data_IF_232771837061
#
_entry.id   IF_232771837061
#
_cell.length_a   1.000
_cell.length_b   1.000
_cell.length_c   1.000
_cell.angle_alpha   90.00
_cell.angle_beta   90.00
_cell.angle_gamma   90.00
#
_symmetry.space_group_name_H-M   'P 1'
#
loop_
_entity.id
_entity.type
_entity.pdbx_description
1 polymer ?
#
# COMPACT_ATOMS: atom_id res chain seq x y z
N UNK A 1 -3.73 -18.83 -26.12
CA UNK A 1 -4.02 -19.25 -25.02
C UNK A 1 -4.03 -18.63 -23.50
N UNK A 2 -4.41 -19.14 -22.80
CA UNK A 2 -4.18 -18.37 -21.45
C UNK A 2 -3.10 -18.73 -21.15
N UNK A 3 -2.26 -17.79 -20.45
CA UNK A 3 -1.03 -18.15 -19.70
C UNK A 3 -1.28 -18.57 -18.43
N UNK A 4 -0.12 -19.30 -17.91
CA UNK A 4 0.33 -20.07 -16.81
C UNK A 4 0.59 -19.47 -15.88
N UNK A 5 0.47 -20.25 -14.38
CA UNK A 5 1.39 -19.35 -13.58
C UNK A 5 2.99 -19.25 -13.67
N UNK A 6 3.24 -20.25 -14.15
CA UNK A 6 5.10 -20.48 -14.42
C UNK A 6 4.88 -19.79 -15.38
N UNK A 7 4.85 -19.55 -16.54
CA UNK A 7 4.99 -18.56 -17.65
C UNK A 7 4.96 -17.14 -16.95
N UNK A 8 3.85 -16.05 -16.12
CA UNK A 8 4.05 -15.32 -15.95
C UNK A 8 4.96 -15.05 -14.87
N UNK A 9 5.75 -16.17 -13.82
CA UNK A 9 6.12 -16.04 -13.08
C UNK A 9 8.01 -15.67 -13.38
N UNK A 10 8.53 -16.35 -14.49
CA UNK A 10 9.32 -16.42 -15.34
C UNK A 10 9.58 -14.75 -16.10
N UNK A 11 7.98 -14.72 -16.70
CA UNK A 11 8.32 -13.32 -17.54
C UNK A 11 8.48 -11.73 -16.07
N UNK A 12 7.85 -12.65 -14.96
CA UNK A 12 8.10 -11.37 -14.16
C UNK A 12 9.42 -11.50 -13.21
N UNK A 13 9.98 -12.18 -13.93
CA UNK A 13 11.58 -12.41 -13.27
C UNK A 13 12.61 -11.58 -14.22
N UNK A 14 12.33 -12.08 -15.55
CA UNK A 14 12.77 -11.38 -16.38
C UNK A 14 12.48 -10.05 -16.52
N UNK A 15 11.83 -9.05 -15.92
CA UNK A 15 11.63 -8.03 -15.96
C UNK A 15 12.30 -7.33 -14.64
N UNK A 16 12.25 -8.04 -13.78
CA UNK A 16 12.91 -7.84 -12.51
C UNK A 16 14.58 -7.59 -12.58
N UNK A 17 14.97 -8.70 -13.38
CA UNK A 17 16.70 -8.80 -14.17
C UNK A 17 16.98 -7.75 -14.98
N UNK A 18 15.70 -7.12 -15.65
CA UNK A 18 15.84 -6.33 -16.53
C UNK A 18 15.68 -4.78 -16.21
N UNK A 19 15.84 -4.06 -14.35
CA UNK A 19 15.36 -3.27 -13.55
C UNK A 19 14.02 -2.86 -13.90
N UNK A 20 13.47 -3.36 -15.08
CA UNK A 20 11.17 -3.16 -14.98
C UNK A 20 10.62 -3.55 -14.12
N UNK A 21 10.77 -2.80 -12.86
CA UNK A 21 9.89 -2.79 -11.58
C UNK A 21 8.63 -2.77 -11.56
N UNK A 22 8.09 -1.73 -12.32
CA UNK A 22 6.77 -1.50 -12.54
C UNK A 22 5.78 -2.99 -13.48
N UNK A 23 6.72 -3.12 -14.56
CA UNK A 23 6.25 -4.29 -15.11
C UNK A 23 6.45 -5.78 -14.61
N UNK A 24 7.30 -5.75 -14.10
CA UNK A 24 7.53 -7.05 -12.98
C UNK A 24 6.52 -6.91 -12.07
N UNK A 25 6.33 -6.14 -11.43
CA UNK A 25 4.89 -6.23 -10.18
C UNK A 25 3.65 -6.85 -10.87
N UNK A 26 3.39 -5.62 -11.72
CA UNK A 26 2.17 -6.06 -12.53
C UNK A 26 1.74 -7.42 -13.39
N UNK A 27 2.71 -8.08 -14.05
CA UNK A 27 2.77 -9.61 -14.39
C UNK A 27 2.93 -10.57 -12.83
N UNK A 28 3.77 -10.61 -12.06
CA UNK A 28 3.47 -10.91 -10.60
C UNK A 28 2.35 -10.95 -10.02
N UNK A 29 1.50 -9.68 -9.81
CA UNK A 29 0.38 -9.88 -8.94
C UNK A 29 -0.81 -10.03 -10.02
N UNK A 30 -0.39 -10.40 -11.22
CA UNK A 30 -1.49 -10.88 -12.08
C UNK A 30 -1.12 -13.22 -12.03
N UNK A 31 0.03 -13.40 -11.42
CA UNK A 31 0.60 -14.56 -11.20
C UNK A 31 0.12 -15.11 -10.07
N UNK A 32 -0.11 -13.79 -9.52
CA UNK A 32 -0.67 -14.77 -7.93
C UNK A 32 -2.07 -14.25 -7.46
N UNK A 33 -2.70 -13.90 -8.31
CA UNK A 33 -3.91 -14.07 -8.34
C UNK A 33 -4.56 -14.93 -8.80
N UNK A 34 -3.73 -15.71 -10.15
CA UNK A 34 -4.46 -17.01 -10.51
C UNK A 34 -3.97 -18.48 -9.40
N UNK A 35 -2.51 -18.21 -8.86
CA UNK A 35 -2.24 -18.85 -8.43
C UNK A 35 -3.19 -18.99 -7.00
N UNK A 36 -3.58 -18.02 -6.40
CA UNK A 36 -4.40 -17.81 -5.30
C UNK A 36 -5.33 -18.80 -5.70
N UNK A 37 -6.56 -18.31 -6.71
CA UNK A 37 -8.11 -19.09 -7.16
C UNK A 37 -7.66 -20.67 -7.58
N UNK A 38 -6.59 -20.88 -7.94
CA UNK A 38 -6.37 -22.23 -7.93
C UNK A 38 -5.84 -22.85 -6.75
N UNK A 39 -5.89 -21.78 -5.57
CA UNK A 39 -4.65 -22.36 -4.00
C UNK A 39 -3.57 -23.55 -4.54
N UNK A 40 -2.83 -22.73 -5.31
CA UNK A 40 -1.53 -23.09 -5.59
C UNK A 40 -0.58 -22.92 -4.76
N UNK A 41 -0.47 -23.33 -3.37
CA UNK A 41 0.51 -22.81 -2.50
C UNK A 41 1.91 -23.18 -2.83
N UNK A 42 2.09 -23.90 -3.66
CA UNK A 42 3.61 -24.33 -3.92
C UNK A 42 4.09 -23.16 -4.88
N UNK A 43 3.52 -22.42 -5.97
CA UNK A 43 3.69 -21.57 -6.79
C UNK A 43 3.46 -20.59 -6.11
N UNK A 44 2.70 -19.94 -4.88
CA UNK A 44 2.35 -18.89 -4.03
C UNK A 44 3.89 -18.83 -3.65
N UNK A 45 4.27 -20.14 -2.79
CA UNK A 45 5.23 -20.44 -1.96
C UNK A 45 6.54 -19.23 -2.49
N UNK A 46 6.59 -19.53 -3.77
CA UNK A 46 7.81 -18.76 -4.43
C UNK A 46 7.40 -17.60 -4.99
N UNK A 47 6.46 -17.13 -5.05
CA UNK A 47 5.93 -15.81 -6.31
C UNK A 47 6.27 -14.95 -5.39
N UNK A 48 5.85 -14.69 -3.75
CA UNK A 48 6.21 -13.58 -3.13
C UNK A 48 7.27 -13.21 -2.75
N UNK A 49 8.59 -14.02 -2.95
CA UNK A 49 9.59 -13.28 -2.92
C UNK A 49 10.13 -12.43 -3.77
N UNK A 50 10.24 -12.65 -5.43
CA UNK A 50 10.10 -11.66 -6.56
C UNK A 50 9.26 -10.48 -6.83
N UNK A 51 7.98 -10.60 -6.16
CA UNK A 51 6.68 -9.88 -5.89
C UNK A 51 7.47 -8.89 -4.90
N UNK A 52 7.75 -9.45 -3.87
CA UNK A 52 8.22 -8.32 -2.52
C UNK A 52 9.61 -7.50 -3.37
N UNK A 53 10.55 -8.14 -3.86
CA UNK A 53 11.81 -7.10 -4.18
C UNK A 53 11.32 -6.14 -5.37
N UNK A 54 10.30 -6.69 -6.46
CA UNK A 54 9.38 -5.63 -7.50
C UNK A 54 8.99 -4.53 -6.74
N UNK A 55 8.36 -4.41 -5.48
CA UNK A 55 7.65 -3.83 -4.92
C UNK A 55 8.42 -2.64 -3.60
N UNK A 56 9.60 -3.24 -3.06
CA UNK A 56 10.56 -2.58 -2.83
C UNK A 56 11.35 -2.08 -3.52
N UNK A 57 11.77 -2.09 -4.70
CA UNK A 57 12.63 -1.57 -5.51
C UNK A 57 11.30 -0.32 -6.21
N UNK A 58 10.51 -0.36 -6.31
CA UNK A 58 9.35 0.59 -6.51
C UNK A 58 9.47 1.51 -5.43
N UNK A 59 8.92 1.13 -4.37
CA UNK A 59 9.18 2.08 -3.15
C UNK A 59 10.05 2.78 -3.01
N UNK A 60 11.52 2.02 -3.13
CA UNK A 60 13.16 2.84 -2.81
C UNK A 60 12.87 3.72 -4.04
N UNK A 61 12.57 3.34 -5.53
CA UNK A 61 12.81 4.52 -6.27
C UNK A 61 11.63 5.58 -6.32
N UNK A 62 10.45 5.67 -5.49
CA UNK A 62 9.32 6.85 -5.37
C UNK A 62 10.15 7.64 -3.88
N UNK A 63 11.03 6.81 -2.95
CA UNK A 63 11.60 7.60 -2.13
C UNK A 63 13.18 8.24 -2.51
N UNK A 64 13.60 8.06 -3.47
CA UNK A 64 14.73 8.59 -3.94
C UNK A 64 14.26 10.45 -4.72
N UNK A 65 12.79 10.37 -4.97
CA UNK A 65 12.01 11.32 -5.80
C UNK A 65 11.94 12.24 -4.54
N UNK A 66 10.49 13.16 -5.03
CA UNK A 66 10.14 14.02 -4.07
C UNK A 66 9.66 13.87 -3.01
N UNK A 67 9.52 14.32 -2.11
CA UNK A 67 8.53 13.80 -0.85
C UNK A 67 7.52 15.22 -0.53
N UNK A 68 6.56 14.81 -0.44
CA UNK A 68 5.43 16.15 -0.26
C UNK A 68 4.19 15.30 0.14
N UNK A 69 4.20 16.06 1.74
CA UNK A 69 3.04 15.23 2.58
C UNK A 69 1.81 16.04 3.11
N UNK A 70 1.79 17.48 2.51
CA UNK A 70 1.10 18.57 2.78
C UNK A 70 0.51 18.97 1.69
N UNK A 71 -0.08 18.35 0.37
CA UNK A 71 -1.18 18.59 -0.33
C UNK A 71 -2.53 18.08 0.36
N UNK A 72 -3.02 18.85 1.01
CA UNK A 72 -4.29 18.99 1.97
C UNK A 72 -5.47 19.86 1.14
N UNK A 73 -7.17 19.48 0.74
CA UNK A 73 -7.90 20.08 0.83
C UNK A 73 -8.17 20.83 1.79
N UNK A 74 -8.85 22.01 1.78
CA UNK A 74 -9.23 22.69 3.44
C UNK A 74 -10.39 22.87 3.14
N UNK A 75 -11.50 22.56 1.83
CA UNK A 75 -12.69 22.72 2.24
C UNK A 75 -13.39 21.74 0.93
N UNK A 76 -14.38 22.16 0.88
CA UNK A 76 -15.23 21.25 -0.03
C UNK A 76 -14.98 21.50 -1.77
N UNK A 77 -14.85 23.02 -1.46
CA UNK A 77 -14.31 23.91 -2.85
C UNK A 77 -13.02 23.95 -3.29
N UNK A 78 -11.68 23.11 -2.36
CA UNK A 78 -10.73 23.46 -2.65
C UNK A 78 -10.23 22.49 -3.59
N UNK A 79 -10.37 21.87 -4.99
CA UNK A 79 -10.25 20.50 -5.71
C UNK A 79 -8.70 20.77 -6.10
N UNK A 80 -7.74 19.54 -5.83
CA UNK A 80 -6.69 19.75 -6.02
C UNK A 80 -6.36 19.34 -7.54
N UNK A 81 -5.25 19.73 -8.39
CA UNK A 81 -5.25 19.68 -9.56
C UNK A 81 -4.26 18.05 -9.86
N UNK A 82 -4.93 16.96 -9.67
CA UNK A 82 -4.10 15.99 -10.27
C UNK A 82 -3.06 15.75 -11.12
N UNK A 83 -3.90 16.80 -12.70
CA UNK A 83 -3.23 16.33 -13.42
C UNK A 83 -1.40 17.43 -13.53
N UNK A 84 -1.69 18.74 -12.89
CA UNK A 84 -0.60 19.17 -12.70
C UNK A 84 0.53 18.47 -11.41
N UNK A 85 -0.80 17.88 -10.86
CA UNK A 85 0.40 17.04 -9.54
C UNK A 85 1.57 15.88 -10.37
N UNK A 86 0.63 15.24 -11.21
CA UNK A 86 1.31 14.13 -11.61
C UNK A 86 2.58 14.24 -12.91
N UNK A 87 2.14 15.66 -13.03
CA UNK A 87 3.60 16.16 -13.97
C UNK A 87 4.62 16.74 -13.57
N UNK A 88 4.14 17.87 -12.08
CA UNK A 88 4.92 18.11 -11.06
C UNK A 88 6.22 17.02 -10.50
N UNK A 89 5.39 15.93 -9.82
CA UNK A 89 6.42 15.24 -9.53
C UNK A 89 6.03 13.84 -9.79
N UNK A 90 6.88 13.36 -10.86
CA UNK A 90 6.97 11.87 -11.73
C UNK A 90 7.20 10.85 -10.73
N UNK A 91 8.11 11.28 -10.03
CA UNK A 91 8.35 10.34 -8.57
C UNK A 91 8.60 10.57 -7.48
N UNK A 92 8.58 9.91 -6.29
CA UNK A 92 8.10 10.58 -5.39
C UNK A 92 7.71 9.23 -4.02
N UNK A 93 7.30 10.27 -3.00
CA UNK A 93 6.35 9.85 -2.01
C UNK A 93 5.52 11.05 -1.14
N UNK A 94 4.09 10.77 -1.43
CA UNK A 94 3.16 11.47 -1.67
C UNK A 94 2.06 11.29 -0.37
N UNK A 95 1.60 12.54 0.05
CA UNK A 95 0.47 12.29 0.59
C UNK A 95 -0.25 13.42 0.31
N UNK A 96 -1.91 12.73 -0.31
CA UNK A 96 -2.71 13.46 -0.66
C UNK A 96 -4.10 13.42 -0.03
N UNK A 97 -4.55 14.86 0.64
CA UNK A 97 -5.62 15.05 1.10
C UNK A 97 -6.88 15.47 0.70
N UNK A 98 -7.91 14.61 0.25
CA UNK A 98 -9.01 15.31 -0.24
C UNK A 98 -10.18 15.97 1.43
N UNK A 99 -10.90 16.74 1.08
CA UNK A 99 -11.61 17.12 1.97
C UNK A 99 -12.87 16.52 2.78
N UNK A 100 -12.48 15.28 3.76
CA UNK A 100 -13.57 14.41 4.01
C UNK A 100 -13.13 13.01 3.07
N UNK A 101 -12.16 13.25 2.40
CA UNK A 101 -12.11 12.13 1.63
C UNK A 101 -10.59 11.55 1.04
N UNK A 102 -11.00 10.51 0.58
CA UNK A 102 -9.43 9.93 0.20
C UNK A 102 -9.72 9.84 -1.30
N UNK A 103 -10.43 10.27 -1.88
CA UNK A 103 -11.14 10.05 -3.50
C UNK A 103 -9.53 10.84 -4.60
N UNK A 104 -8.92 11.95 -4.12
CA UNK A 104 -7.67 12.24 -5.02
C UNK A 104 -6.39 11.28 -4.93
N UNK A 105 -6.61 10.87 -3.91
CA UNK A 105 -5.15 9.96 -3.29
C UNK A 105 -5.84 8.44 -4.64
N UNK A 106 -6.79 8.09 -4.74
CA UNK A 106 -6.96 6.68 -5.00
C UNK A 106 -7.16 7.24 -6.59
N UNK A 107 -7.42 8.56 -7.15
CA UNK A 107 -7.13 8.56 -8.42
C UNK A 107 -5.78 8.80 -9.16
N UNK A 108 -4.81 9.58 -8.09
CA UNK A 108 -3.35 9.88 -8.30
C UNK A 108 -2.83 8.87 -8.32
N UNK A 109 -2.92 7.44 -8.07
CA UNK A 109 -2.61 6.43 -7.47
C UNK A 109 -3.17 5.65 -9.13
N UNK A 110 -3.88 6.21 -9.47
CA UNK A 110 -4.55 4.77 -10.71
C UNK A 110 -3.90 5.95 -12.42
N UNK A 111 -3.72 6.94 -12.12
CA UNK A 111 -2.94 7.89 -13.09
C UNK A 111 -1.49 7.47 -12.69
N UNK A 112 -1.07 7.37 -11.70
CA UNK A 112 0.40 7.09 -11.50
C UNK A 112 0.27 5.54 -12.10
N UNK A 113 -0.02 4.38 -12.39
CA UNK A 113 0.26 3.38 -12.69
C UNK A 113 -0.16 3.47 -14.13
N UNK A 114 -0.94 4.28 -14.72
CA UNK A 114 -1.48 4.41 -15.81
C UNK A 114 0.09 4.81 -16.63
N UNK A 115 0.69 5.58 -16.56
CA UNK A 115 1.51 6.84 -16.30
C UNK A 115 2.83 5.98 -16.50
N UNK A 116 2.85 4.40 -15.34
CA UNK A 116 4.19 4.34 -14.83
C UNK A 116 5.49 4.95 -13.99
N UNK A 117 4.56 5.52 -13.28
CA UNK A 117 5.21 6.49 -12.13
C UNK A 117 5.70 5.84 -11.24
N UNK A 118 6.77 5.84 -10.49
CA UNK A 118 7.20 5.55 -9.37
C UNK A 118 6.68 6.68 -8.33
N UNK A 119 5.25 6.66 -8.30
CA UNK A 119 4.79 7.13 -7.12
C UNK A 119 4.64 6.43 -5.31
N UNK A 120 4.52 6.24 -4.52
CA UNK A 120 3.88 6.00 -3.30
C UNK A 120 3.04 6.67 -2.83
N UNK A 121 2.14 6.62 -2.65
CA UNK A 121 1.00 7.63 -2.52
C UNK A 121 0.25 7.41 -1.24
N UNK A 122 0.14 8.22 0.17
CA UNK A 122 -0.80 7.81 1.19
C UNK A 122 -2.78 8.45 0.92
N UNK A 123 -3.16 7.99 1.56
CA UNK A 123 -4.54 7.54 1.20
C UNK A 123 -4.95 8.05 2.92
N UNK A 124 -4.97 9.65 2.42
CA UNK A 124 -5.33 10.63 3.17
C UNK A 124 -6.87 11.60 3.04
N UNK A 125 -7.35 11.97 4.23
CA UNK A 125 -8.67 13.03 4.03
C UNK A 125 -8.04 13.95 5.13
N UNK A 126 -9.11 15.07 5.30
CA UNK A 126 -8.51 16.27 5.67
C UNK A 126 -9.76 16.60 6.40
N UNK A 127 -9.82 16.70 7.72
CA UNK A 127 -11.24 17.20 8.60
C UNK A 127 -10.85 18.52 9.33
N UNK A 128 -11.59 19.35 9.73
CA UNK A 128 -11.72 20.62 10.65
C UNK A 128 -12.13 19.89 11.88
N UNK A 129 -10.86 20.15 13.06
CA UNK A 129 -11.06 20.24 14.55
C UNK A 129 -10.98 21.32 15.41
N UNK A 130 -11.85 22.11 15.85
CA UNK A 130 -11.48 23.45 16.94
C UNK A 130 -10.86 24.40 15.53
N UNK A 131 -11.30 24.52 14.36
CA UNK A 131 -11.26 25.71 13.65
C UNK A 131 -9.53 25.33 12.97
N UNK A 132 -9.10 24.31 13.12
CA UNK A 132 -7.25 23.95 12.66
C UNK A 132 -7.75 22.41 12.04
N UNK A 133 -6.90 21.89 10.81
CA UNK A 133 -7.02 21.03 10.17
C UNK A 133 -6.30 19.76 10.49
N UNK A 134 -6.92 18.48 10.52
CA UNK A 134 -6.34 17.64 10.97
C UNK A 134 -6.05 16.03 9.67
N UNK A 135 -5.80 15.91 9.51
CA UNK A 135 -5.25 14.78 8.29
C UNK A 135 -5.65 13.65 8.65
N UNK A 136 -5.94 12.47 8.46
CA UNK A 136 -6.69 11.42 8.70
C UNK A 136 -5.95 10.44 7.32
N UNK A 137 -4.32 9.74 7.61
CA UNK A 137 -4.25 8.71 6.76
C UNK A 137 -5.09 7.47 7.53
N UNK A 138 -5.11 6.92 6.00
CA UNK A 138 -6.09 5.17 6.37
C UNK A 138 -5.48 4.10 5.55
N UNK A 139 -5.65 3.06 6.00
CA UNK A 139 -5.20 2.08 6.05
C UNK A 139 -5.44 1.29 4.32
N UNK A 140 -6.90 1.31 4.16
CA UNK A 140 -6.99 0.67 3.33
C UNK A 140 -8.29 1.67 2.09
N UNK A 141 -8.59 1.58 0.89
CA UNK A 141 -9.09 2.13 0.00
C UNK A 141 -10.82 1.69 0.05
N UNK A 142 -10.82 0.13 0.60
CA UNK A 142 -12.01 -0.02 0.98
C UNK A 142 -12.89 0.66 2.19
N UNK A 143 -12.53 1.51 2.73
CA UNK A 143 -13.38 2.25 3.62
C UNK A 143 -14.36 3.25 3.12
N UNK A 144 -15.31 2.97 4.33
CA UNK A 144 -16.64 4.32 4.72
C UNK A 144 -15.74 5.17 5.44
N UNK A 145 -15.46 6.73 5.06
CA UNK A 145 -14.98 8.06 5.22
C UNK A 145 -16.39 8.51 6.35
N UNK A 146 -16.36 8.91 7.59
CA UNK A 146 -17.36 10.23 8.28
C UNK A 146 -17.42 11.61 6.72
N UNK A 147 -18.41 11.59 6.48
CA UNK A 147 -18.65 13.15 6.23
C UNK A 147 -17.86 13.89 6.04
N UNK A 148 -17.65 15.05 5.44
CA UNK A 148 -16.97 16.28 6.10
C UNK A 148 -17.39 17.02 6.96
N UNK A 149 -17.32 17.79 7.99
CA UNK A 149 -17.23 18.52 9.26
C UNK A 149 -17.08 18.64 10.24
N UNK A 150 -17.03 19.91 11.07
CA UNK A 150 -16.65 20.03 12.15
C UNK A 150 -17.13 18.64 13.50
N UNK A 151 -15.55 18.06 14.03
CA UNK A 151 -15.55 17.22 14.64
C UNK A 151 -14.99 17.65 15.65
N UNK A 152 -15.29 17.12 17.14
CA UNK A 152 -13.85 16.95 18.34
C UNK A 152 -13.28 15.80 18.08
N UNK A 153 -11.96 15.83 18.56
CA UNK A 153 -10.90 15.35 18.16
C UNK A 153 -11.45 13.45 18.73
N UNK A 154 -11.65 13.46 19.90
CA UNK A 154 -12.20 11.85 20.28
C UNK A 154 -13.58 11.73 19.52
N UNK A 155 -14.84 12.10 19.13
CA UNK A 155 -15.55 12.18 18.27
C UNK A 155 -15.32 11.27 16.40
N UNK A 156 -14.40 12.29 16.48
CA UNK A 156 -13.93 11.87 14.66
C UNK A 156 -13.07 10.64 15.15
N UNK A 157 -11.85 10.44 15.54
CA UNK A 157 -11.16 9.36 16.14
C UNK A 157 -11.94 7.59 16.34
N UNK A 158 -13.01 7.91 16.90
CA UNK A 158 -14.29 7.03 17.11
C UNK A 158 -14.65 6.29 15.53
N UNK A 159 -15.12 7.20 14.70
CA UNK A 159 -16.28 7.52 13.67
C UNK A 159 -14.81 6.79 12.28
N UNK A 160 -13.78 7.32 12.30
CA UNK A 160 -12.86 6.89 11.46
C UNK A 160 -12.80 5.01 11.66
N UNK A 161 -12.52 5.04 10.63
CA UNK A 161 -11.71 3.40 10.03
C UNK A 161 -10.91 3.09 11.44
N UNK A 162 -10.82 1.93 11.52
CA UNK A 162 -10.03 1.04 12.98
C UNK A 162 -8.05 1.26 12.84
N UNK A 163 -7.30 1.54 13.24
CA UNK A 163 -6.30 1.67 12.75
C UNK A 163 -5.81 3.02 11.53
N UNK A 164 -6.46 3.91 11.60
CA UNK A 164 -6.37 5.53 10.98
C UNK A 164 -5.38 6.19 11.97
N UNK A 165 -4.42 6.68 11.24
CA UNK A 165 -3.64 7.82 12.24
C UNK A 165 -3.99 9.23 11.79
N UNK A 166 -4.31 9.76 13.06
CA UNK A 166 -4.48 11.20 12.86
C UNK A 166 -3.02 12.45 13.64
N UNK A 167 -3.05 12.93 12.27
CA UNK A 167 -1.96 14.24 12.44
C UNK A 167 -2.09 15.54 12.08
N UNK A 168 -2.22 16.26 12.80
CA UNK A 168 -2.04 17.42 13.08
C UNK A 168 -1.85 18.16 11.65
N UNK A 169 -2.26 19.24 10.81
CA UNK A 169 -1.39 19.98 9.48
C UNK A 169 -0.13 20.45 9.90
N UNK A 170 0.19 20.96 11.47
CA UNK A 170 1.11 21.71 12.07
C UNK A 170 2.20 20.42 11.85
N UNK A 171 2.15 19.56 11.92
CA UNK A 171 3.04 18.21 12.50
C UNK A 171 3.44 17.49 11.02
N UNK A 172 3.13 18.16 9.86
CA UNK A 172 3.15 17.71 8.51
C UNK A 172 4.20 18.74 8.19
N UNK A 173 5.62 17.94 6.99
CA UNK A 173 7.03 18.12 6.38
C UNK A 173 5.82 19.55 5.65
N UNK A 174 6.26 20.13 5.52
CA UNK A 174 5.77 21.36 4.55
C UNK A 174 6.92 21.72 3.38
N UNK A 175 6.65 21.91 2.15
CA UNK A 175 7.32 21.66 0.95
C UNK A 175 7.37 20.39 0.47
N UNK A 176 7.68 20.85 -0.93
CA UNK A 176 8.72 19.77 -1.78
C UNK A 176 10.13 19.57 -0.94
N UNK A 177 10.21 18.25 -0.76
CA UNK A 177 11.88 17.87 -0.43
C UNK A 177 12.50 16.80 -1.08
N UNK A 178 13.43 17.03 -1.43
CA UNK A 178 14.35 15.71 -1.75
C UNK A 178 13.93 14.35 -1.22
N UNK A 179 14.35 13.64 -1.54
CA UNK A 179 14.60 12.33 -1.10
C UNK A 179 15.75 12.11 0.20
N UNK A 180 16.02 11.86 1.11
CA UNK A 180 16.59 11.54 2.08
C UNK A 180 17.00 10.10 2.68
N UNK A 181 18.16 9.47 3.28
CA UNK A 181 17.52 8.57 4.30
C UNK A 181 16.38 8.78 5.57
N UNK A 182 16.78 10.55 5.86
CA UNK A 182 15.79 10.79 7.02
C UNK A 182 14.51 11.44 6.32
N UNK A 183 14.24 11.62 5.21
CA UNK A 183 12.89 11.86 4.88
C UNK A 183 12.19 10.12 4.43
N UNK A 184 13.05 9.24 4.40
CA UNK A 184 12.56 8.31 4.27
C UNK A 184 12.09 7.14 4.78
N UNK A 185 12.89 7.51 6.22
CA UNK A 185 12.83 6.49 7.37
C UNK A 185 11.40 7.40 8.11
N UNK A 186 11.49 8.62 7.80
CA UNK A 186 9.90 9.26 8.00
C UNK A 186 8.85 8.71 7.49
N UNK A 187 8.76 8.52 6.20
CA UNK A 187 7.24 7.80 5.36
C UNK A 187 7.46 6.33 5.74
N UNK A 188 8.10 5.96 6.09
CA UNK A 188 8.24 4.34 6.70
C UNK A 188 7.69 4.23 7.70
N UNK A 189 7.99 4.82 8.67
CA UNK A 189 7.69 5.12 10.06
C UNK A 189 5.70 5.33 10.14
N UNK A 190 5.60 6.09 9.26
CA UNK A 190 4.37 6.20 8.86
C UNK A 190 3.11 4.92 8.18
N UNK A 191 3.79 4.30 7.19
CA UNK A 191 3.71 2.60 6.94
C UNK A 191 3.63 1.83 8.01
N UNK A 192 4.40 1.69 8.56
CA UNK A 192 4.86 0.67 9.99
C UNK A 192 3.60 1.03 10.53
N UNK A 193 3.49 2.87 11.07
CA UNK A 193 2.38 3.03 11.86
C UNK A 193 0.88 2.12 11.34
N UNK A 194 0.42 2.08 10.29
CA UNK A 194 -0.48 1.99 8.98
C UNK A 194 -0.43 0.27 9.93
N UNK A 195 0.56 -0.14 9.03
CA UNK A 195 0.32 -1.69 8.94
C UNK A 195 0.38 -2.86 9.76
N UNK A 196 1.77 -2.54 10.94
CA UNK A 196 2.10 -3.23 12.22
C UNK A 196 0.14 -3.92 12.82
N UNK A 197 -0.58 -3.05 13.08
CA UNK A 197 -1.55 -3.75 13.66
C UNK A 197 -2.60 -5.13 12.97
N UNK A 198 -2.08 -4.45 11.26
CA UNK A 198 -2.67 -6.09 10.83
C UNK A 198 -1.58 -6.88 10.72
N UNK A 199 -0.32 -7.22 10.98
CA UNK A 199 0.66 -7.77 10.51
C UNK A 199 0.28 -8.90 11.94
N UNK A 200 0.58 -7.90 13.32
CA UNK A 200 0.04 -8.65 14.62
C UNK A 200 -1.04 -9.40 14.10
N UNK A 201 -2.76 -9.40 14.23
CA UNK A 201 -3.36 -9.85 13.92
C UNK A 201 -3.72 -11.06 13.23
N UNK A 202 -2.58 -11.33 11.87
CA UNK A 202 -2.40 -12.00 10.90
C UNK A 202 -1.51 -13.19 11.75
N UNK A 203 -0.52 -12.84 12.32
CA UNK A 203 0.07 -13.47 13.15
C UNK A 203 -0.24 -14.70 14.59
N UNK A 204 -1.28 -13.90 14.56
CA UNK A 204 -2.01 -14.22 15.71
C UNK A 204 -2.68 -15.69 15.59
N UNK A 205 -3.31 -15.72 14.34
CA UNK A 205 -4.13 -16.22 13.58
C UNK A 205 -3.75 -17.91 13.63
N UNK A 206 -4.67 -18.93 14.33
CA UNK A 206 -3.78 -20.49 13.76
C UNK A 206 -4.03 -21.16 12.44
N UNK A 207 -5.56 -20.69 12.00
CA UNK A 207 -5.56 -21.25 10.66
C UNK A 207 -4.54 -20.69 9.79
N UNK A 208 -3.89 -21.82 8.80
CA UNK A 208 -2.77 -21.23 7.93
C UNK A 208 -3.73 -20.35 6.34
N UNK A 209 -5.09 -20.98 5.73
CA UNK A 209 -5.46 -19.92 5.48
C UNK A 209 -5.92 -18.64 5.12
N UNK A 210 -7.15 -18.94 6.88
CA UNK A 210 -6.91 -17.58 7.36
C UNK A 210 -5.69 -16.50 7.79
N UNK A 211 -4.40 -16.97 8.37
CA UNK A 211 -3.14 -16.56 8.43
C UNK A 211 -2.50 -15.94 6.67
N UNK A 212 -2.98 -16.06 5.75
CA UNK A 212 -2.59 -15.96 3.91
C UNK A 212 -3.51 -14.96 3.95
N UNK A 213 -4.95 -14.99 4.63
CA UNK A 213 -6.09 -13.87 4.09
C UNK A 213 -5.29 -12.55 5.13
N UNK A 214 -5.04 -12.93 6.58
CA UNK A 214 -4.43 -11.41 6.95
C UNK A 214 -2.67 -10.85 6.78
N UNK A 215 -2.26 -11.68 6.37
CA UNK A 215 -1.05 -11.06 5.23
C UNK A 215 -1.03 -10.51 4.37
N UNK A 216 -2.27 -10.52 3.70
CA UNK A 216 -2.83 -10.24 2.30
C UNK A 216 -3.31 -9.16 2.71
N UNK A 217 -3.90 -8.97 3.93
CA UNK A 217 -4.51 -7.26 4.45
C UNK A 217 -3.85 -7.06 4.69
N UNK A 218 -2.45 -7.05 5.45
CA UNK A 218 -1.45 -6.17 5.37
C UNK A 218 -0.75 -5.58 4.52
N UNK A 219 -0.45 -6.54 3.21
CA UNK A 219 -0.21 -5.78 1.93
C UNK A 219 -1.09 -5.25 1.75
N UNK A 220 -2.37 -5.42 1.84
CA UNK A 220 -3.14 -4.44 0.78
C UNK A 220 -2.96 -3.01 1.95
N UNK A 221 -2.97 -2.80 2.86
CA UNK A 221 -2.55 -1.28 3.87
C UNK A 221 -0.94 -1.14 3.27
N UNK A 222 -0.10 -1.47 3.14
CA UNK A 222 1.51 -1.54 2.99
C UNK A 222 1.82 -2.69 1.83
N UNK A 223 1.26 -2.18 0.43
CA UNK A 223 1.91 -2.99 -0.93
C UNK A 223 3.13 -3.17 -0.54
N UNK A 224 4.15 -2.78 -0.22
CA UNK A 224 5.52 -3.19 -0.06
C UNK A 224 6.19 -3.10 1.71
N UNK A 225 5.35 -3.66 2.19
CA UNK A 225 6.12 -4.64 4.09
C UNK A 225 6.47 -5.60 3.51
N UNK A 226 7.43 -5.88 3.64
CA UNK A 226 8.48 -6.97 3.19
C UNK A 226 8.46 -7.94 4.28
N UNK A 227 7.90 -7.74 5.32
CA UNK A 227 7.78 -9.07 6.43
C UNK A 227 6.53 -9.44 6.19
N UNK A 228 5.51 -8.96 5.73
CA UNK A 228 4.35 -9.84 5.54
C UNK A 228 4.46 -10.56 4.13
N UNK A 229 5.33 -10.41 3.01
CA UNK A 229 5.58 -11.01 2.15
C UNK A 229 6.07 -12.22 2.27
N UNK A 230 7.19 -12.16 3.30
CA UNK A 230 7.83 -13.39 3.80
C UNK A 230 7.49 -14.04 4.48
N UNK A 231 6.77 -13.81 5.49
CA UNK A 231 5.33 -14.59 6.58
C UNK A 231 4.31 -14.97 5.60
N UNK A 232 3.92 -14.61 4.31
CA UNK A 232 3.03 -15.02 3.44
C UNK A 232 3.68 -16.42 2.57
N UNK A 233 4.67 -16.30 2.12
CA UNK A 233 5.74 -17.03 1.70
C UNK A 233 6.06 -18.46 2.21
N UNK A 234 6.10 -18.20 3.89
CA UNK A 234 6.52 -19.47 4.54
C UNK A 234 5.13 -20.08 4.81
N UNK A 235 4.10 -19.07 4.97
CA UNK A 235 2.79 -19.82 5.31
C UNK A 235 2.50 -20.69 4.32
N UNK A 236 2.27 -19.70 2.59
CA UNK A 236 1.85 -20.61 1.65
C UNK A 236 2.93 -22.23 1.58
N UNK A 237 4.01 -21.75 2.21
CA UNK A 237 5.16 -23.51 2.11
C UNK A 237 4.50 -24.28 2.90
N UNK A 238 4.02 -23.78 4.24
CA UNK A 238 3.37 -25.02 5.22
C UNK A 238 2.17 -25.17 4.79
N UNK A 239 1.05 -24.64 4.03
CA UNK A 239 0.08 -25.25 3.30
C UNK A 239 0.49 -26.23 2.17
N UNK A 240 1.45 -26.23 1.99
CA UNK A 240 1.28 -26.71 0.40
C UNK A 240 2.07 -28.22 1.01
N UNK A 241 3.10 -27.97 1.91
CA UNK A 241 3.28 -29.32 2.79
C UNK A 241 2.12 -30.32 3.27
N UNK A 242 1.77 -29.26 3.92
CA UNK A 242 0.25 -30.13 3.97
C UNK A 242 -0.56 -30.75 3.23
N UNK A 243 -0.57 -30.05 2.04
CA UNK A 243 -1.29 -30.96 1.20
C UNK A 243 -1.04 -32.25 0.57
N UNK A 244 0.45 -31.65 0.36
CA UNK A 244 1.61 -33.05 0.09
C UNK A 244 1.36 -34.39 0.96
N UNK A 245 1.43 -34.26 2.18
CA UNK A 245 1.35 -35.23 3.38
C UNK A 245 -0.32 -35.74 3.00
N UNK A 246 -1.31 -35.21 2.87
CA UNK A 246 -2.71 -35.57 3.00
C UNK A 246 -2.88 -36.80 1.75
N UNK A 247 -2.02 -36.37 0.57
CA UNK A 247 -2.04 -37.33 -0.61
C UNK A 247 -1.57 -38.62 -0.62
N UNK A 248 -0.28 -38.76 0.28
CA UNK A 248 0.09 -39.89 1.17
C UNK A 248 -0.50 -40.58 1.34
N UNK A 249 -1.30 -42.30 0.93
CA UNK A 249 -2.05 -42.99 1.69
C UNK A 249 -1.20 -43.68 3.09
#
# INVERSE_FOLDING_TARGET
>A
MAETVQELCAHGQDHLLATRYLEAEAVLVRAERLAMDARDWDALSRLYMPLQESRRQIRQRAAEGTIRLDLLSRSADDLLNLDHLIAEYPHGQILVAGFGSIEPALRLRAIAMEQKRYLDVFLAATYIIAGSPIVAVVPDARITLPAPGEYGADELSRRLPAHSVLIPETDLPKGATPGTPQTFARTMALWERLHLPFLAAADNTTDLERRVAGYRATIAVDYACELAHQKLSQTARALARRESQRVLP
#
